data_IF_833535351728
#
_entry.id   IF_833535351728
#
_cell.length_a   1.000
_cell.length_b   1.000
_cell.length_c   1.000
_cell.angle_alpha   90.00
_cell.angle_beta   90.00
_cell.angle_gamma   90.00
#
_symmetry.space_group_name_H-M   'P 1'
#
loop_
_entity.id
_entity.type
_entity.pdbx_description
1 polymer ?
#
# COMPACT_ATOMS: atom_id res chain seq x y z
N UNK A 1 15.96 3.51 22.85
CA UNK A 1 15.28 5.08 21.86
C UNK A 1 14.02 4.96 21.77
N UNK A 2 13.03 5.76 21.47
CA UNK A 2 11.66 5.77 21.75
C UNK A 2 11.48 6.09 19.70
N UNK A 3 10.71 5.52 19.32
CA UNK A 3 10.61 5.62 18.23
C UNK A 3 9.36 7.28 18.20
N UNK A 4 10.27 8.06 17.13
CA UNK A 4 9.67 9.58 17.34
C UNK A 4 8.87 9.11 15.78
N UNK A 5 7.44 9.45 16.18
CA UNK A 5 6.50 9.02 15.07
C UNK A 5 6.51 10.45 14.31
N UNK A 6 6.33 11.16 14.83
CA UNK A 6 7.05 12.69 14.24
C UNK A 6 7.58 13.04 13.36
N UNK A 7 9.26 12.32 13.44
CA UNK A 7 9.82 12.28 12.33
C UNK A 7 9.66 11.35 11.54
N UNK A 8 9.31 10.30 11.90
CA UNK A 8 8.31 9.35 10.46
C UNK A 8 7.40 9.54 10.02
N UNK A 9 6.46 10.81 10.45
CA UNK A 9 5.49 11.07 9.20
C UNK A 9 5.98 12.51 8.90
N UNK A 10 7.20 13.21 9.36
CA UNK A 10 8.00 14.58 8.48
C UNK A 10 8.36 13.97 7.55
N UNK A 11 9.38 12.74 7.72
CA UNK A 11 10.22 12.10 6.63
C UNK A 11 9.46 11.60 5.51
N UNK A 12 8.33 10.66 6.07
CA UNK A 12 7.27 10.20 4.66
C UNK A 12 6.78 11.37 4.32
N UNK A 13 6.36 12.02 4.48
CA UNK A 13 6.17 14.06 3.81
C UNK A 13 6.46 14.30 3.39
N UNK A 14 8.00 14.31 3.48
CA UNK A 14 9.08 15.05 2.63
C UNK A 14 9.76 14.23 1.30
N UNK A 15 9.50 12.82 1.39
CA UNK A 15 9.79 11.89 0.78
C UNK A 15 8.81 11.89 -0.48
N UNK A 16 7.84 12.21 0.04
CA UNK A 16 6.36 12.39 -0.99
C UNK A 16 6.32 13.41 -1.84
N UNK A 17 6.60 14.17 -1.44
CA UNK A 17 7.16 15.87 -2.18
C UNK A 17 8.58 15.07 -3.03
N UNK A 18 9.08 14.87 -2.75
CA UNK A 18 10.84 14.90 -3.44
C UNK A 18 10.43 14.28 -5.23
N UNK A 19 11.32 14.35 -5.87
CA UNK A 19 10.85 14.33 -7.55
C UNK A 19 10.67 12.55 -7.52
N UNK A 20 11.82 11.68 -6.54
CA UNK A 20 11.15 10.33 -7.22
C UNK A 20 10.11 10.39 -6.29
N UNK A 21 9.48 10.76 -5.14
CA UNK A 21 7.91 10.33 -4.52
C UNK A 21 7.31 10.72 -5.52
N UNK A 22 7.74 12.21 -6.30
CA UNK A 22 6.06 12.24 -7.19
C UNK A 22 6.24 11.58 -8.08
N UNK A 23 7.30 10.78 -8.74
CA UNK A 23 7.43 10.07 -10.12
C UNK A 23 6.64 8.68 -9.77
N UNK A 24 6.57 8.38 -8.52
CA UNK A 24 6.17 7.05 -8.31
C UNK A 24 4.62 7.60 -7.90
N UNK A 25 4.10 8.47 -7.44
CA UNK A 25 3.18 9.08 -7.00
C UNK A 25 1.96 8.96 -8.80
N UNK A 26 2.62 9.87 -9.64
CA UNK A 26 2.09 10.06 -11.33
C UNK A 26 1.81 8.09 -11.64
N UNK A 27 2.86 7.38 -11.28
CA UNK A 27 3.17 6.25 -12.09
C UNK A 27 1.60 5.17 -11.26
N UNK A 28 1.67 5.31 -9.86
CA UNK A 28 0.28 4.95 -9.24
C UNK A 28 -0.54 5.56 -9.75
N UNK A 29 -1.09 6.80 -9.89
CA UNK A 29 -2.31 7.78 -10.15
C UNK A 29 -2.61 7.10 -11.88
N UNK A 30 -1.60 6.85 -12.89
CA UNK A 30 -1.56 6.57 -13.97
C UNK A 30 -2.11 4.64 -13.96
N UNK A 31 -1.80 3.87 -13.45
CA UNK A 31 -2.13 2.83 -13.02
C UNK A 31 -3.80 2.62 -12.62
N UNK A 32 -4.00 3.49 -11.36
CA UNK A 32 -5.15 3.21 -10.64
C UNK A 32 -6.41 4.14 -11.75
N UNK A 33 -6.28 5.30 -12.61
CA UNK A 33 -7.02 5.37 -13.52
C UNK A 33 -6.84 4.61 -14.56
N UNK A 34 -6.14 3.43 -15.21
CA UNK A 34 -6.47 2.45 -16.10
C UNK A 34 -7.02 1.51 -15.33
N UNK A 35 -6.39 1.09 -14.12
CA UNK A 35 -7.48 -0.17 -13.55
C UNK A 35 -8.87 0.38 -13.36
N UNK A 36 -9.46 1.49 -13.44
CA UNK A 36 -11.01 2.08 -13.08
C UNK A 36 -11.66 1.87 -14.53
N UNK A 37 -10.84 2.42 -15.61
CA UNK A 37 -11.24 2.11 -17.44
C UNK A 37 -11.24 0.90 -17.18
N UNK A 38 -11.10 -0.21 -16.83
CA UNK A 38 -11.33 -1.63 -16.80
C UNK A 38 -12.30 -2.72 -15.67
N UNK A 39 -12.36 -2.04 -14.44
CA UNK A 39 -12.97 -2.64 -13.34
C UNK A 39 -14.34 -3.29 -13.30
N UNK A 40 -15.12 -2.21 -14.57
CA UNK A 40 -16.97 -2.79 -14.50
C UNK A 40 -17.12 -4.35 -15.54
N UNK A 41 -16.41 -4.62 -15.58
CA UNK A 41 -17.11 -6.30 -16.74
C UNK A 41 -17.63 -7.02 -15.44
N UNK A 42 -16.83 -7.25 -13.99
CA UNK A 42 -17.43 -8.08 -12.92
C UNK A 42 -18.57 -7.65 -12.30
N UNK A 43 -19.00 -6.31 -12.45
CA UNK A 43 -20.09 -6.02 -11.52
C UNK A 43 -21.64 -6.53 -12.23
N UNK A 44 -21.27 -6.33 -13.59
CA UNK A 44 -22.85 -6.98 -14.44
C UNK A 44 -23.03 -8.59 -14.46
N UNK A 45 -21.85 -9.14 -13.74
CA UNK A 45 -22.09 -10.94 -14.31
C UNK A 45 -22.89 -11.34 -12.91
N UNK A 46 -22.32 -10.31 -11.58
CA UNK A 46 -22.96 -11.12 -10.10
C UNK A 46 -24.51 -10.25 -10.40
N UNK A 47 -24.93 -9.78 -11.04
CA UNK A 47 -26.20 -8.55 -10.85
C UNK A 47 -26.96 -9.76 -11.81
N UNK A 48 -26.86 -10.27 -12.69
CA UNK A 48 -27.28 -11.34 -13.70
C UNK A 48 -27.78 -12.24 -13.16
N UNK A 49 -26.68 -13.18 -12.05
CA UNK A 49 -26.70 -14.07 -11.38
C UNK A 49 -27.90 -13.90 -9.79
N UNK A 50 -27.76 -12.63 -9.42
CA UNK A 50 -29.08 -12.32 -8.22
C UNK A 50 -30.22 -12.11 -8.83
N UNK A 51 -31.19 -11.66 -10.13
CA UNK A 51 -31.86 -11.43 -10.31
C UNK A 51 -33.25 -12.34 -11.37
N UNK A 52 -31.97 -13.54 -11.18
CA UNK A 52 -33.22 -14.81 -11.34
C UNK A 52 -33.73 -16.26 -9.92
N UNK A 53 -33.75 -15.09 -9.07
CA UNK A 53 -34.86 -15.80 -8.09
C UNK A 53 -35.77 -15.10 -7.78
N UNK A 54 -37.18 -15.66 -7.37
CA UNK A 54 -38.04 -15.04 -6.98
C UNK A 54 -37.88 -14.21 -5.60
N UNK A 55 -37.69 -12.81 -5.67
CA UNK A 55 -37.67 -11.98 -4.77
C UNK A 55 -36.80 -11.07 -4.75
N UNK A 56 -35.85 -10.90 -5.52
CA UNK A 56 -34.73 -9.96 -5.86
C UNK A 56 -35.07 -7.98 -5.27
N UNK A 57 -34.58 -7.95 -4.29
CA UNK A 57 -34.24 -6.65 -3.74
C UNK A 57 -33.96 -5.85 -4.85
N UNK A 58 -34.18 -4.78 -5.10
CA UNK A 58 -33.12 -4.18 -5.87
C UNK A 58 -32.00 -4.09 -4.92
N UNK A 59 -30.78 -3.75 -6.26
CA UNK A 59 -29.32 -3.91 -5.22
C UNK A 59 -29.40 -2.33 -4.64
N UNK A 60 -28.63 -2.38 -3.60
CA UNK A 60 -28.30 -1.70 -2.62
C UNK A 60 -27.16 -0.65 -3.58
N UNK A 61 -26.75 -0.66 -4.68
CA UNK A 61 -25.38 0.17 -5.29
C UNK A 61 -25.72 1.43 -5.46
N UNK A 62 -26.82 1.79 -5.05
CA UNK A 62 -26.67 3.42 -5.28
C UNK A 62 -26.22 4.31 -4.59
N UNK A 63 -25.90 3.34 -3.30
CA UNK A 63 -25.18 4.20 -2.06
C UNK A 63 -23.93 4.30 -1.88
N UNK A 64 -22.93 3.47 -2.68
CA UNK A 64 -21.73 3.52 -2.93
C UNK A 64 -21.19 3.53 -4.39
N UNK A 65 -21.16 4.29 -4.47
CA UNK A 65 -20.46 5.33 -5.79
C UNK A 65 -20.95 4.46 -6.96
N UNK A 66 -21.48 5.14 -7.61
CA UNK A 66 -21.70 5.07 -9.17
C UNK A 66 -20.46 4.49 -9.81
N UNK A 67 -20.77 3.78 -11.21
CA UNK A 67 -19.57 3.10 -12.06
C UNK A 67 -18.83 4.76 -12.37
N UNK A 68 -17.38 4.16 -11.80
CA UNK A 68 -16.43 5.38 -12.30
C UNK A 68 -16.51 6.26 -13.71
N UNK A 69 -16.41 7.07 -13.64
CA UNK A 69 -17.20 7.88 -14.87
C UNK A 69 -16.02 7.31 -16.23
N UNK A 70 -14.86 7.08 -16.37
CA UNK A 70 -14.18 6.16 -17.29
C UNK A 70 -14.21 4.81 -16.88
N UNK A 71 -15.15 4.50 -17.88
CA UNK A 71 -15.80 2.84 -17.83
C UNK A 71 -15.80 2.56 -19.70
N UNK A 72 -14.71 1.61 -19.97
CA UNK A 72 -14.83 1.34 -21.44
C UNK A 72 -16.10 -0.02 -21.55
N UNK A 73 -17.02 -0.59 -20.86
CA UNK A 73 -17.44 -1.47 -21.23
C UNK A 73 -17.43 -2.64 -21.80
N UNK A 74 -16.15 -2.92 -21.08
CA UNK A 74 -15.16 -4.18 -21.87
C UNK A 74 -16.00 -5.35 -21.04
N UNK A 75 -16.14 -6.41 -21.63
CA UNK A 75 -16.00 -7.82 -21.01
C UNK A 75 -15.72 -8.04 -19.88
N UNK A 76 -15.60 -8.84 -18.72
CA UNK A 76 -15.69 -9.44 -17.70
C UNK A 76 -13.99 -10.08 -18.31
N UNK A 77 -13.76 -10.96 -19.16
CA UNK A 77 -13.47 -11.56 -19.64
C UNK A 77 -12.12 -11.20 -20.06
N UNK A 78 -12.14 -9.79 -20.17
CA UNK A 78 -10.92 -9.01 -21.08
C UNK A 78 -10.49 -8.18 -20.07
N UNK A 79 -11.02 -7.13 -19.10
CA UNK A 79 -11.30 -6.53 -17.72
C UNK A 79 -10.15 -7.53 -17.00
N UNK A 80 -10.57 -8.24 -16.37
CA UNK A 80 -9.96 -9.98 -15.61
C UNK A 80 -8.91 -9.64 -15.62
N UNK A 81 -8.06 -9.87 -16.68
CA UNK A 81 -6.76 -10.44 -17.12
C UNK A 81 -6.09 -8.99 -16.86
N UNK A 82 -6.47 -7.93 -17.77
CA UNK A 82 -5.52 -6.59 -17.97
C UNK A 82 -6.00 -6.01 -16.58
N UNK A 83 -6.38 -5.81 -15.60
CA UNK A 83 -6.63 -5.81 -14.43
C UNK A 83 -5.49 -6.30 -13.69
N UNK A 84 -5.18 -7.74 -13.31
CA UNK A 84 -4.44 -8.52 -13.11
C UNK A 84 -3.06 -8.38 -13.43
N UNK A 85 -3.12 -8.01 -14.69
CA UNK A 85 -1.44 -7.46 -15.21
C UNK A 85 -1.64 -5.98 -14.72
N UNK A 86 -2.35 -5.22 -14.31
CA UNK A 86 -1.77 -3.94 -13.71
C UNK A 86 -2.18 -4.15 -12.52
N UNK A 87 -2.49 -5.23 -11.59
CA UNK A 87 -2.20 -5.46 -10.36
C UNK A 87 -0.29 -5.91 -10.34
N UNK A 88 0.17 -6.52 -11.17
CA UNK A 88 1.27 -7.01 -10.73
C UNK A 88 2.03 -6.14 -11.25
N UNK A 89 2.26 -5.17 -12.35
CA UNK A 89 3.22 -3.91 -12.73
C UNK A 89 2.98 -3.01 -11.51
N UNK A 90 1.59 -2.81 -10.48
CA UNK A 90 1.58 -1.88 -9.41
C UNK A 90 2.76 -2.77 -8.15
N UNK A 91 2.72 -4.10 -8.14
CA UNK A 91 3.73 -4.80 -7.41
C UNK A 91 5.36 -4.72 -7.53
N UNK A 92 5.39 -4.17 -9.02
CA UNK A 92 6.91 -4.09 -9.10
C UNK A 92 6.98 -2.59 -8.94
N UNK A 93 5.78 -1.67 -9.18
CA UNK A 93 6.22 0.01 -8.28
C UNK A 93 6.62 0.56 -6.90
N UNK A 94 5.64 -0.70 -6.57
CA UNK A 94 5.81 -1.20 -4.90
C UNK A 94 7.24 -1.56 -4.56
N UNK A 95 7.79 -2.27 -5.00
CA UNK A 95 9.07 -2.88 -4.83
C UNK A 95 10.04 -1.62 -5.26
N UNK A 96 9.90 -1.14 -6.16
CA UNK A 96 11.33 0.23 -6.99
C UNK A 96 10.91 1.12 -5.69
N UNK A 97 9.61 1.47 -5.13
CA UNK A 97 9.38 2.54 -4.42
C UNK A 97 10.03 2.42 -2.86
N UNK A 98 9.98 1.11 -2.42
CA UNK A 98 10.59 0.62 -0.84
C UNK A 98 11.89 0.50 -1.36
N UNK A 99 12.41 0.08 -2.30
CA UNK A 99 13.78 0.35 -2.15
C UNK A 99 14.29 1.51 -2.62
N UNK A 100 13.77 2.33 -3.35
CA UNK A 100 14.25 3.70 -3.33
C UNK A 100 14.41 4.30 -1.81
N UNK A 101 13.29 4.45 -1.62
CA UNK A 101 12.90 4.99 -0.01
C UNK A 101 13.89 4.31 0.89
N UNK A 102 14.22 3.21 1.05
CA UNK A 102 14.96 2.57 2.29
C UNK A 102 16.64 3.05 1.93
N UNK A 103 17.31 3.40 0.02
CA UNK A 103 18.37 3.52 0.21
C UNK A 103 18.77 4.74 0.33
N UNK A 104 18.01 5.60 0.46
CA UNK A 104 17.79 7.21 0.61
C UNK A 104 18.05 8.43 -0.55
N UNK A 105 17.82 7.55 -2.09
CA UNK A 105 17.75 8.11 -3.16
C UNK A 105 16.81 8.64 -3.62
N UNK A 106 16.38 10.04 -3.68
CA UNK A 106 16.16 10.95 -3.88
C UNK A 106 15.85 11.58 -4.96
N UNK A 107 17.15 11.54 -6.10
CA UNK A 107 17.39 12.27 -7.38
C UNK A 107 17.22 11.60 -8.98
N UNK A 108 17.85 10.12 -8.72
CA UNK A 108 17.53 9.14 -9.85
C UNK A 108 16.77 7.90 -9.46
N UNK A 109 16.50 7.27 -10.47
CA UNK A 109 15.72 6.02 -10.13
C UNK A 109 16.56 5.14 -11.04
N UNK A 110 17.26 4.20 -10.21
CA UNK A 110 17.92 3.36 -10.26
C UNK A 110 17.76 2.11 -11.51
N UNK A 111 17.70 1.49 -12.97
CA UNK A 111 17.24 0.61 -13.14
C UNK A 111 17.07 -0.62 -13.19
N UNK A 112 17.95 -0.53 -12.65
CA UNK A 112 18.38 -2.29 -11.86
C UNK A 112 17.27 -2.70 -10.67
N UNK A 113 16.61 -1.69 -10.09
CA UNK A 113 15.55 -1.61 -9.32
C UNK A 113 14.29 -2.47 -10.12
N UNK A 114 14.17 -1.87 -11.10
CA UNK A 114 12.99 -2.42 -12.40
C UNK A 114 13.26 -3.75 -13.29
N UNK A 115 14.87 -4.25 -13.12
CA UNK A 115 14.78 -5.23 -13.66
C UNK A 115 15.33 -6.62 -13.33
N UNK A 116 16.36 -6.14 -12.23
CA UNK A 116 17.06 -7.42 -11.84
C UNK A 116 16.01 -7.64 -10.68
N UNK A 117 16.57 -9.27 -10.61
CA UNK A 117 15.86 -10.15 -9.21
C UNK A 117 14.02 -9.66 -8.92
N UNK A 118 13.31 -9.51 -9.93
CA UNK A 118 12.34 -8.94 -9.16
C UNK A 118 10.86 -10.16 -9.38
N UNK A 119 11.25 -10.98 -10.02
CA UNK A 119 10.23 -12.52 -10.16
C UNK A 119 9.93 -12.87 -8.93
N UNK A 120 11.49 -13.18 -8.23
CA UNK A 120 11.04 -13.88 -6.90
C UNK A 120 10.85 -13.04 -5.60
N UNK A 121 10.87 -11.71 -5.49
CA UNK A 121 9.83 -10.75 -4.40
C UNK A 121 8.74 -10.79 -5.49
N UNK A 122 8.27 -10.36 -5.88
CA UNK A 122 6.85 -10.33 -6.71
C UNK A 122 6.11 -11.51 -6.43
N UNK A 123 6.89 -13.13 -6.88
CA UNK A 123 6.07 -14.23 -6.15
C UNK A 123 5.97 -14.25 -4.50
N UNK A 124 7.12 -14.33 -3.80
CA UNK A 124 6.81 -13.61 -2.59
C UNK A 124 6.24 -12.66 -1.88
N UNK A 125 5.84 -11.72 -2.49
CA UNK A 125 5.05 -10.68 -2.01
C UNK A 125 3.45 -10.98 -2.52
N UNK A 126 3.07 -11.76 -3.52
CA UNK A 126 2.02 -12.16 -3.74
C UNK A 126 1.18 -13.38 -2.79
N UNK A 127 2.34 -14.56 -2.44
CA UNK A 127 2.08 -15.66 -1.95
C UNK A 127 1.78 -15.82 -0.58
N UNK A 128 3.16 -14.36 -0.06
CA UNK A 128 3.15 -13.85 1.31
C UNK A 128 1.57 -13.02 1.59
N UNK A 129 1.73 -11.95 0.78
CA UNK A 129 0.69 -11.23 0.74
C UNK A 129 -0.83 -11.75 1.54
N UNK A 130 -1.53 -12.53 0.02
CA UNK A 130 -2.42 -13.95 0.82
C UNK A 130 -2.03 -14.69 1.94
N UNK A 131 -1.00 -14.98 2.48
CA UNK A 131 -0.74 -15.60 3.91
C UNK A 131 -1.32 -14.80 5.37
N UNK A 132 -0.44 -13.59 4.68
CA UNK A 132 -0.28 -12.48 6.05
C UNK A 132 -1.90 -12.15 6.11
N UNK A 133 -2.78 -11.85 5.04
CA UNK A 133 -3.92 -11.71 4.93
C UNK A 133 -5.01 -12.77 5.35
N UNK A 134 -4.88 -13.81 5.08
CA UNK A 134 -5.65 -15.39 5.65
C UNK A 134 -5.60 -14.94 7.21
N UNK A 135 -4.18 -14.90 7.19
CA UNK A 135 -3.42 -14.81 9.32
C UNK A 135 -4.07 -13.61 9.72
N UNK A 136 -4.39 -12.50 9.54
CA UNK A 136 -4.10 -11.57 9.93
C UNK A 136 -6.01 -11.20 10.28
N UNK A 137 -6.98 -11.86 8.85
CA UNK A 137 -8.34 -12.21 8.93
C UNK A 137 -8.87 -12.93 9.64
N UNK A 138 -7.87 -14.24 10.05
CA UNK A 138 -8.40 -15.39 11.02
C UNK A 138 -8.26 -14.56 12.52
N UNK A 139 -6.77 -13.49 12.83
CA UNK A 139 -6.96 -13.15 14.15
C UNK A 139 -8.09 -12.34 14.44
N UNK A 140 -8.38 -11.61 13.53
CA UNK A 140 -9.54 -10.87 14.15
C UNK A 140 -11.06 -11.43 14.22
N UNK A 141 -11.19 -12.40 13.34
CA UNK A 141 -12.26 -13.60 13.58
C UNK A 141 -12.46 -13.97 15.07
N UNK A 142 -11.16 -14.41 14.94
CA UNK A 142 -11.24 -14.80 17.02
C UNK A 142 -11.19 -13.61 17.67
N UNK A 143 -10.35 -12.33 17.66
CA UNK A 143 -10.89 -11.28 18.58
C UNK A 143 -10.31 -10.20 17.91
N UNK A 144 -10.86 -8.50 17.95
CA UNK A 144 -9.70 -7.61 17.22
C UNK A 144 -7.84 -7.68 17.92
N UNK A 145 -7.99 -7.95 19.29
CA UNK A 145 -5.90 -8.22 19.66
C UNK A 145 -5.36 -8.76 19.21
N UNK A 146 -6.05 -9.95 19.00
CA UNK A 146 -4.87 -11.07 17.81
C UNK A 146 -4.77 -10.29 16.24
N UNK A 147 -5.65 -9.71 15.51
CA UNK A 147 -5.91 -9.46 14.37
C UNK A 147 -5.03 -8.04 14.43
N UNK A 148 -5.14 -7.31 15.37
CA UNK A 148 -4.17 -6.11 15.09
C UNK A 148 -2.85 -6.24 15.72
N UNK A 149 -2.46 -7.69 16.58
CA UNK A 149 -1.14 -7.67 16.70
C UNK A 149 -0.53 -8.74 15.78
N UNK A 150 -0.97 -9.16 14.97
CA UNK A 150 -0.69 -9.85 13.88
C UNK A 150 0.20 -8.53 13.02
N UNK A 151 -1.25 -7.77 12.64
CA UNK A 151 -0.85 -6.78 11.81
C UNK A 151 -0.14 -6.04 12.07
N UNK A 152 0.47 -5.78 13.30
CA UNK A 152 1.74 -4.78 13.37
C UNK A 152 3.07 -5.47 13.51
N UNK A 153 3.23 -6.63 13.88
CA UNK A 153 4.28 -7.28 14.41
C UNK A 153 4.77 -7.66 12.75
N UNK A 154 3.98 -8.03 12.16
CA UNK A 154 4.03 -8.73 10.55
C UNK A 154 4.23 -7.29 9.86
N UNK A 155 3.84 -6.27 10.01
CA UNK A 155 3.64 -5.16 8.99
C UNK A 155 4.87 -4.57 7.93
N UNK A 156 6.30 -5.15 8.76
CA UNK A 156 7.34 -4.72 7.61
C UNK A 156 8.08 -5.69 6.89
N UNK A 157 7.23 -7.01 6.74
CA UNK A 157 7.21 -8.31 6.30
C UNK A 157 7.96 -7.56 4.40
N UNK A 158 7.12 -6.95 4.04
CA UNK A 158 6.91 -6.60 2.54
C UNK A 158 8.38 -6.18 2.43
N UNK A 159 9.20 -4.99 3.32
CA UNK A 159 10.35 -4.11 2.80
C UNK A 159 11.65 -5.36 3.31
N UNK A 160 11.81 -6.42 3.80
CA UNK A 160 12.44 -7.55 4.13
C UNK A 160 12.35 -8.62 2.32
N UNK A 161 11.29 -8.04 2.02
CA UNK A 161 11.03 -9.00 0.69
C UNK A 161 11.36 -8.35 -0.34
N UNK A 162 11.16 -7.46 -0.45
CA UNK A 162 11.26 -5.98 -1.69
C UNK A 162 12.98 -5.72 -1.75
N UNK A 163 13.49 -5.31 -0.01
CA UNK A 163 15.20 -4.76 -0.22
C UNK A 163 15.96 -5.84 -0.25
N UNK A 164 15.60 -6.87 0.91
CA UNK A 164 16.69 -7.72 0.73
C UNK A 164 16.48 -9.42 0.33
N UNK A 165 15.48 -9.51 -0.58
CA UNK A 165 15.20 -10.80 -1.35
C UNK A 165 14.74 -11.66 -0.41
N UNK A 166 14.33 -11.27 0.42
CA UNK A 166 14.30 -13.12 1.45
C UNK A 166 12.39 -13.33 0.88
N UNK A 167 12.86 -14.53 1.15
CA UNK A 167 11.06 -15.64 1.21
C UNK A 167 9.73 -14.81 1.72
N UNK A 168 9.00 -15.17 1.88
CA UNK A 168 7.79 -14.27 3.02
C UNK A 168 7.68 -15.25 4.48
N UNK A 169 8.20 -16.51 4.50
CA UNK A 169 8.36 -17.03 5.41
C UNK A 169 9.30 -16.42 6.05
N UNK A 170 10.81 -16.08 5.50
CA UNK A 170 11.76 -15.36 6.15
C UNK A 170 11.02 -13.63 6.77
N UNK A 171 10.73 -13.43 5.83
CA UNK A 171 10.04 -11.66 5.92
C UNK A 171 9.62 -11.55 7.12
N UNK A 172 8.30 -12.11 7.47
CA UNK A 172 7.65 -12.72 8.76
C UNK A 172 8.24 -13.09 9.88
N UNK A 173 9.68 -13.85 10.10
CA UNK A 173 10.43 -14.24 10.77
C UNK A 173 10.53 -13.19 11.57
N UNK A 174 11.71 -12.03 10.00
CA UNK A 174 12.46 -11.43 10.67
C UNK A 174 11.43 -9.67 11.20
N UNK A 175 10.47 -9.92 10.28
CA UNK A 175 9.40 -8.38 10.74
C UNK A 175 9.48 -8.77 12.43
N UNK A 176 8.67 -9.85 12.96
CA UNK A 176 8.68 -10.34 14.25
C UNK A 176 9.21 -10.35 14.96
N UNK A 177 11.09 -10.22 14.98
CA UNK A 177 11.98 -10.20 15.71
C UNK A 177 11.89 -8.02 15.63
N UNK A 178 12.13 -7.62 14.35
CA UNK A 178 12.31 -6.41 14.16
C UNK A 178 11.08 -5.44 15.35
N UNK A 179 9.72 -5.29 15.43
CA UNK A 179 9.04 -5.04 15.72
C UNK A 179 8.57 -5.94 17.17
N UNK A 180 9.60 -6.56 17.48
CA UNK A 180 9.37 -7.23 19.23
C UNK A 180 10.03 -5.97 20.16
N UNK A 181 9.33 -5.93 21.46
CA UNK A 181 9.12 -5.10 22.08
C UNK A 181 8.51 -3.47 22.15
N UNK A 182 8.56 -3.23 20.69
CA UNK A 182 7.72 -2.26 19.99
C UNK A 182 6.56 -1.86 19.39
N UNK A 183 5.77 -2.81 19.62
CA UNK A 183 4.20 -3.26 18.80
C UNK A 183 3.41 -2.03 19.44
N UNK A 184 3.12 -2.04 20.35
CA UNK A 184 2.58 -0.44 20.59
C UNK A 184 2.65 0.63 20.20
N UNK A 185 3.63 0.94 20.15
CA UNK A 185 4.43 2.27 19.13
C UNK A 185 4.12 1.88 17.63
N UNK A 186 4.51 0.84 17.41
CA UNK A 186 4.12 0.95 15.86
C UNK A 186 2.16 0.65 15.90
N UNK A 187 1.37 0.29 16.55
CA UNK A 187 0.44 0.64 16.33
C UNK A 187 0.19 2.04 16.02
N UNK A 188 0.55 2.84 17.56
CA UNK A 188 0.23 4.11 17.20
C UNK A 188 0.70 4.88 16.51
N UNK A 189 2.04 4.69 15.88
CA UNK A 189 2.21 4.87 14.12
C UNK A 189 1.62 4.55 13.44
N UNK A 190 0.69 3.31 13.14
CA UNK A 190 -0.42 3.00 12.56
C UNK A 190 -1.46 3.73 12.48
N UNK A 191 -1.72 4.14 13.61
CA UNK A 191 -3.09 5.39 13.79
C UNK A 191 -2.67 6.39 13.40
N UNK A 192 -1.72 7.24 13.30
CA UNK A 192 -1.22 8.35 12.79
C UNK A 192 -1.03 8.54 11.41
N UNK A 193 -1.05 7.14 10.74
CA UNK A 193 -0.52 7.17 9.40
C UNK A 193 -2.00 7.36 8.73
N UNK A 194 -2.50 6.14 9.31
CA UNK A 194 -3.95 6.38 8.92
C UNK A 194 -4.60 7.72 9.06
N UNK A 195 -4.87 8.70 9.75
CA UNK A 195 -4.90 10.03 10.39
C UNK A 195 -5.13 10.77 9.21
N UNK A 196 -3.26 11.00 8.89
CA UNK A 196 -2.80 11.83 8.10
C UNK A 196 -3.67 11.19 6.30
N UNK A 197 -3.74 9.67 6.27
CA UNK A 197 -4.26 9.16 5.31
C UNK A 197 -5.95 9.82 4.51
N UNK A 198 -6.70 9.59 6.02
CA UNK A 198 -8.02 10.31 5.92
C UNK A 198 -8.01 11.82 6.08
N UNK A 199 -6.98 12.39 6.40
CA UNK A 199 -6.97 14.21 6.34
C UNK A 199 -7.00 14.50 4.78
N UNK A 200 -5.95 13.42 4.19
CA UNK A 200 -5.59 14.32 2.73
C UNK A 200 -6.84 13.48 2.05
N UNK A 201 -7.22 12.18 2.11
CA UNK A 201 -8.33 11.86 1.14
C UNK A 201 -10.37 12.67 1.68
N UNK A 202 -9.75 13.46 3.04
CA UNK A 202 -11.19 14.43 3.09
C UNK A 202 -10.52 15.56 1.66
N UNK A 203 -9.67 16.14 2.02
CA UNK A 203 -9.12 17.30 1.62
C UNK A 203 -9.05 17.37 -0.22
N UNK A 204 -8.81 16.20 -1.08
CA UNK A 204 -9.50 15.70 -1.59
C UNK A 204 -10.80 15.20 -2.48
N UNK A 205 -11.58 14.87 -1.74
CA UNK A 205 -12.75 14.22 -1.90
C UNK A 205 -14.06 15.26 -1.54
N UNK A 206 -13.35 16.28 -0.73
CA UNK A 206 -14.44 17.31 -0.63
C UNK A 206 -14.69 18.09 -1.97
N UNK A 207 -13.81 18.49 -2.73
CA UNK A 207 -13.45 19.42 -3.99
C UNK A 207 -14.18 18.40 -4.92
N UNK A 208 -13.77 17.33 -4.54
CA UNK A 208 -13.89 16.09 -6.05
C UNK A 208 -15.31 15.96 -6.09
N UNK A 209 -16.43 15.95 -4.97
CA UNK A 209 -17.50 15.70 -4.97
C UNK A 209 -18.36 17.00 -5.61
N UNK A 210 -17.94 18.04 -5.81
CA UNK A 210 -18.78 19.18 -6.34
C UNK A 210 -18.28 19.57 -7.67
N UNK A 211 -17.16 19.00 -8.64
CA UNK A 211 -16.73 18.88 -9.71
C UNK A 211 -17.34 17.72 -10.79
N UNK A 212 -17.46 17.94 -11.77
CA UNK A 212 -18.12 17.09 -13.23
C UNK A 212 -17.07 15.53 -12.95
N UNK A 213 -18.12 14.63 -12.60
CA UNK A 213 -17.62 13.31 -12.56
C UNK A 213 -15.93 12.65 -12.80
N UNK A 214 -16.18 12.93 -13.89
CA UNK A 214 -14.16 12.83 -14.24
C UNK A 214 -13.36 13.54 -14.03
N UNK A 215 -13.53 14.98 -13.43
CA UNK A 215 -12.63 15.71 -13.12
C UNK A 215 -12.40 15.58 -11.47
N UNK A 216 -13.88 15.27 -10.78
CA UNK A 216 -13.63 15.33 -9.28
C UNK A 216 -12.99 13.51 -9.04
N UNK A 217 -13.54 12.80 -9.91
CA UNK A 217 -12.51 11.19 -9.91
C UNK A 217 -11.09 11.99 -9.88
N UNK A 218 -10.89 12.14 -10.65
CA UNK A 218 -9.20 12.10 -11.21
C UNK A 218 -8.80 12.86 -10.29
N UNK A 219 -9.44 13.74 -9.31
CA UNK A 219 -8.95 14.58 -8.05
C UNK A 219 -8.51 13.96 -7.17
N UNK A 220 -9.85 12.67 -6.70
CA UNK A 220 -9.67 11.91 -5.64
C UNK A 220 -8.08 10.54 -6.35
N UNK A 221 -8.13 10.18 -6.96
CA UNK A 221 -6.72 9.50 -7.80
C UNK A 221 -5.55 10.56 -7.52
N UNK A 222 -5.37 11.50 -7.48
CA UNK A 222 -4.14 11.84 -7.12
C UNK A 222 -4.09 11.84 -5.78
N UNK A 223 -4.93 12.11 -4.52
CA UNK A 223 -4.89 12.05 -3.55
C UNK A 223 -5.09 10.60 -2.75
N UNK A 224 -5.66 9.75 -3.68
CA UNK A 224 -5.00 7.89 -3.63
C UNK A 224 -3.53 8.05 -3.49
N UNK A 225 -3.02 8.19 -4.76
CA UNK A 225 -1.80 8.31 -5.16
C UNK A 225 -0.43 9.01 -3.76
N UNK A 226 -0.80 10.01 -3.75
CA UNK A 226 -0.24 10.68 -2.66
C UNK A 226 -0.26 10.06 -1.55
N UNK A 227 -1.24 9.51 -0.75
CA UNK A 227 -1.56 8.57 0.52
C UNK A 227 -0.57 7.37 0.10
N UNK A 228 -0.49 6.45 -0.95
CA UNK A 228 0.06 5.55 -1.64
C UNK A 228 1.29 5.24 -0.87
N UNK A 229 2.32 6.87 -1.61
CA UNK A 229 3.39 6.92 -1.33
C UNK A 229 3.82 7.62 0.02
N UNK A 230 3.07 8.40 0.76
CA UNK A 230 3.50 8.55 1.76
C UNK A 230 3.45 7.05 2.68
N UNK A 231 2.86 6.48 2.54
CA UNK A 231 2.62 5.01 3.57
C UNK A 231 3.73 4.28 3.15
N UNK A 232 4.35 4.64 1.93
CA UNK A 232 5.59 3.65 1.13
C UNK A 232 6.96 4.62 2.14
N UNK A 233 6.63 5.80 2.16
CA UNK A 233 7.41 6.03 2.65
C UNK A 233 7.68 6.25 4.38
N UNK A 234 6.69 6.13 4.92
CA UNK A 234 6.68 5.80 5.97
C UNK A 234 6.97 4.62 6.44
N UNK A 235 6.76 3.63 5.92
CA UNK A 235 7.25 1.90 6.22
C UNK A 235 8.44 1.94 5.91
N UNK A 236 9.46 2.78 4.76
CA UNK A 236 10.91 2.66 4.59
C UNK A 236 11.58 3.26 5.62
N UNK A 237 10.86 4.75 6.11
CA UNK A 237 12.01 4.96 7.16
C UNK A 237 11.28 4.27 8.54
N UNK A 238 10.29 3.35 8.90
CA UNK A 238 10.09 3.50 10.09
C UNK A 238 11.02 1.90 9.94
N UNK A 239 11.28 1.29 8.88
CA UNK A 239 12.45 0.04 8.45
C UNK A 239 13.46 0.41 9.48
N UNK A 240 14.08 1.73 8.59
CA UNK A 240 15.64 2.02 8.61
C UNK A 240 15.83 2.51 9.97
N UNK A 241 14.81 3.14 11.06
CA UNK A 241 15.03 3.41 12.50
C UNK A 241 14.85 2.06 13.04
N UNK A 242 13.94 1.14 12.95
CA UNK A 242 14.33 0.13 13.72
C UNK A 242 15.19 -0.68 13.66
N UNK A 243 15.89 -1.22 12.29
CA UNK A 243 17.08 -1.69 12.15
C UNK A 243 17.95 -0.99 12.42
N UNK A 244 18.36 0.09 12.41
CA UNK A 244 19.25 1.24 13.22
C UNK A 244 19.22 0.80 14.70
N UNK A 245 18.29 0.89 14.98
CA UNK A 245 17.80 0.70 16.59
C UNK A 245 18.56 -0.25 17.41
N UNK A 246 18.09 -2.06 16.60
CA UNK A 246 18.22 -3.10 16.58
C UNK A 246 20.05 -3.70 16.27
N UNK A 247 20.50 -2.60 15.34
CA UNK A 247 22.17 -3.07 15.17
C UNK A 247 22.65 -2.73 16.36
N UNK A 248 23.80 -4.03 16.86
CA UNK A 248 24.98 -3.66 18.19
C UNK A 248 25.13 -2.50 17.76
N UNK A 249 25.42 -1.68 18.78
CA UNK A 249 26.18 -0.40 18.60
C UNK A 249 27.52 -0.57 18.27
N UNK A 250 27.68 0.71 17.30
CA UNK A 250 28.94 1.01 17.16
C UNK A 250 29.47 1.41 18.57
N UNK A 251 30.59 1.19 18.72
CA UNK A 251 30.85 1.59 20.48
C UNK A 251 31.33 3.77 20.06
N UNK A 252 30.76 4.13 20.75
CA UNK A 252 30.97 5.95 20.99
C UNK A 252 32.25 5.81 20.88
N UNK A 253 32.89 6.28 19.39
CA UNK A 253 34.41 7.02 19.74
C UNK A 253 34.63 8.29 20.48
N UNK A 254 34.28 7.97 21.98
CA UNK A 254 34.78 9.17 22.45
C UNK A 254 36.16 10.28 21.74
N UNK A 255 36.27 11.13 21.13
CA UNK A 255 36.99 12.21 20.64
C UNK A 255 37.08 12.98 21.95
N UNK A 256 37.92 12.69 23.08
CA UNK A 256 38.10 13.50 23.80
C UNK A 256 39.07 14.95 23.45
#
# INVERSE_FOLDING_TARGET
MSIDIGAIVRTGYERTVTRNGLLFAAMLFGISVLDAMFSVGVAERTMSFGEMGPGGTAPVSDLAGGAPPISLGLSAVIATPVSLLLGLVSIVITIAAIRTFVTDETEALPREYFTEDLLWPVINLIVGGIVFGIAVAIGFSLLVIPGLFLLVSLFLWGVFVAVEGDSFIEGFRRSWGLTGGRRLRLFALGIVVIFVALVVSVAFAVPAAVLPGIVGFLLEQVGSALIGVFTLAAVAETYTRLRAASAPGEPDTVVE
#
